data_IF_535746406809
#
_entry.id   IF_535746406809
#
_cell.length_a   1.000
_cell.length_b   1.000
_cell.length_c   1.000
_cell.angle_alpha   90.00
_cell.angle_beta   90.00
_cell.angle_gamma   90.00
#
_symmetry.space_group_name_H-M   'P 1'
#
loop_
_entity.id
_entity.type
_entity.pdbx_description
1 polymer ?
#
# COMPACT_ATOMS: atom_id res chain seq x y z
N UNK A 1 1.29 3.21 -7.33
CA UNK A 1 0.03 4.10 -6.77
C UNK A 1 0.71 5.64 -6.74
N UNK A 2 -0.81 6.25 -6.95
CA UNK A 2 -0.26 7.78 -7.12
C UNK A 2 0.85 8.75 -6.83
N UNK A 3 0.44 8.26 -5.37
CA UNK A 3 1.12 8.84 -4.51
C UNK A 3 2.92 8.84 -4.26
N UNK A 4 3.09 7.49 -4.86
CA UNK A 4 4.83 7.09 -4.82
C UNK A 4 5.24 6.89 -6.23
N UNK A 5 4.31 7.15 -6.85
CA UNK A 5 4.51 6.24 -8.69
C UNK A 5 5.36 4.97 -8.98
N UNK A 6 5.18 3.83 -7.72
CA UNK A 6 5.57 3.04 -7.39
C UNK A 6 4.88 1.94 -7.68
N UNK A 7 5.36 0.70 -8.32
CA UNK A 7 4.50 -0.35 -8.92
C UNK A 7 3.88 -1.01 -8.03
N UNK A 8 2.18 -1.05 -7.57
CA UNK A 8 1.35 -1.84 -6.46
C UNK A 8 0.65 -2.91 -7.24
N UNK A 9 -0.14 -3.78 -6.31
CA UNK A 9 -0.86 -4.54 -6.51
C UNK A 9 -2.35 -4.42 -6.04
N UNK A 10 -3.08 -4.47 -6.51
CA UNK A 10 -4.37 -4.71 -6.22
C UNK A 10 -5.27 -6.28 -5.94
N UNK A 11 -5.23 -6.65 -5.09
CA UNK A 11 -6.53 -8.00 -5.03
C UNK A 11 -8.09 -7.33 -4.76
N UNK A 12 -9.15 -8.00 -5.61
CA UNK A 12 -10.13 -8.37 -5.08
C UNK A 12 -10.75 -9.92 -4.98
N UNK A 13 -11.06 -9.62 -3.70
CA UNK A 13 -11.71 -11.01 -3.15
C UNK A 13 -12.77 -10.99 -2.77
N UNK A 14 -13.46 -11.61 -2.79
CA UNK A 14 -14.51 -12.20 -2.34
C UNK A 14 -15.04 -13.43 -1.46
N UNK A 15 -15.31 -13.19 0.04
CA UNK A 15 -15.58 -13.66 1.20
C UNK A 15 -16.69 -13.96 1.91
N UNK A 16 -16.60 -15.23 2.71
CA UNK A 16 -17.95 -15.19 3.48
C UNK A 16 -17.86 -14.53 4.45
N UNK A 17 -18.82 -13.84 5.48
CA UNK A 17 -18.20 -12.93 6.11
C UNK A 17 -17.68 -13.37 7.60
N UNK A 18 -17.96 -14.56 7.61
CA UNK A 18 -17.25 -15.24 9.04
C UNK A 18 -15.71 -15.56 8.63
N UNK A 19 -15.30 -15.54 7.51
CA UNK A 19 -13.88 -15.55 7.18
C UNK A 19 -13.27 -14.19 6.76
N UNK A 20 -13.83 -12.98 6.87
CA UNK A 20 -13.02 -11.63 6.49
C UNK A 20 -12.26 -11.20 7.34
N UNK A 21 -12.13 -11.53 9.12
CA UNK A 21 -11.19 -11.36 10.01
C UNK A 21 -9.79 -12.05 9.46
N UNK A 22 -10.12 -13.25 9.19
CA UNK A 22 -9.28 -14.64 8.75
C UNK A 22 -8.14 -14.00 7.72
N UNK A 23 -9.47 -13.41 6.74
CA UNK A 23 -8.50 -13.02 5.46
C UNK A 23 -7.55 -11.39 5.37
N UNK A 24 -7.87 -10.73 6.52
CA UNK A 24 -7.44 -9.40 6.97
C UNK A 24 -6.10 -10.04 7.53
N UNK A 25 -5.91 -10.65 8.22
CA UNK A 25 -4.79 -11.58 9.05
C UNK A 25 -4.00 -12.14 8.27
N UNK A 26 -4.40 -12.47 6.83
CA UNK A 26 -3.20 -13.14 6.59
C UNK A 26 -2.56 -12.09 5.84
N UNK A 27 -3.62 -11.07 5.59
CA UNK A 27 -2.52 -9.51 4.82
C UNK A 27 -2.15 -8.96 5.67
N UNK A 28 -2.00 -8.97 6.53
CA UNK A 28 -1.85 -8.32 7.57
C UNK A 28 -0.37 -9.01 7.80
N UNK A 29 -0.05 -10.27 7.92
CA UNK A 29 0.70 -10.83 8.31
C UNK A 29 1.84 -11.38 6.94
N UNK A 30 1.12 -11.11 5.83
CA UNK A 30 2.02 -10.85 4.62
C UNK A 30 2.64 -9.62 4.00
N UNK A 31 1.70 -8.51 4.83
CA UNK A 31 2.19 -7.14 4.44
C UNK A 31 2.87 -5.96 5.22
N UNK A 32 4.35 -6.07 5.16
CA UNK A 32 5.23 -5.71 6.16
C UNK A 32 5.43 -4.73 5.82
N UNK A 33 5.55 -3.47 6.32
CA UNK A 33 5.98 -2.16 6.18
C UNK A 33 7.18 -2.04 6.17
N UNK A 34 7.99 -1.51 5.17
CA UNK A 34 9.29 -1.33 5.30
C UNK A 34 9.23 0.67 5.04
N UNK A 35 10.82 0.80 5.77
CA UNK A 35 11.22 2.22 5.94
C UNK A 35 12.19 2.54 4.69
N UNK A 36 11.54 3.14 3.69
CA UNK A 36 12.38 3.26 2.52
C UNK A 36 12.66 5.21 2.69
N UNK A 37 14.26 5.03 2.03
CA UNK A 37 14.63 6.39 2.15
C UNK A 37 14.52 6.78 0.98
N UNK A 38 13.96 8.02 0.28
CA UNK A 38 13.53 8.37 -1.06
C UNK A 38 14.59 9.93 -1.16
N UNK A 39 15.47 9.51 -2.24
CA UNK A 39 16.15 11.01 -2.09
C UNK A 39 15.40 12.03 -2.87
N UNK A 40 15.47 13.24 -2.46
CA UNK A 40 14.63 14.45 -2.89
C UNK A 40 15.28 14.82 -4.02
N UNK A 41 14.57 15.16 -5.13
CA UNK A 41 15.11 15.35 -6.05
C UNK A 41 14.96 16.91 -6.20
N UNK A 42 16.11 17.50 -5.56
CA UNK A 42 15.93 19.48 -5.59
C UNK A 42 15.85 19.31 -7.01
N UNK A 43 15.06 20.46 -8.20
CA UNK A 43 15.40 21.11 -8.96
C UNK A 43 16.21 22.07 -8.69
N UNK A 44 17.14 22.55 -9.75
CA UNK A 44 18.62 23.09 -10.07
C UNK A 44 18.15 24.73 -9.50
N UNK A 45 18.51 24.93 -9.06
CA UNK A 45 19.62 26.52 -8.64
C UNK A 45 20.65 27.24 -7.52
N UNK A 46 20.82 27.69 -7.83
CA UNK A 46 22.32 27.79 -7.52
C UNK A 46 22.63 27.65 -5.92
N UNK A 47 23.84 26.71 -5.40
CA UNK A 47 24.69 27.02 -4.54
C UNK A 47 24.00 26.08 -3.09
N UNK A 48 24.64 24.93 -3.11
CA UNK A 48 24.87 23.81 -1.83
C UNK A 48 23.04 23.68 -1.23
N UNK A 49 22.93 22.46 -1.50
CA UNK A 49 22.12 21.57 -0.73
C UNK A 49 22.38 20.00 -0.20
N UNK A 50 22.36 20.35 1.30
CA UNK A 50 22.70 18.88 1.44
C UNK A 50 20.98 17.93 1.64
N UNK A 51 21.13 17.32 0.41
CA UNK A 51 20.17 15.93 0.19
C UNK A 51 19.39 15.80 1.42
N UNK A 52 18.76 15.83 1.54
CA UNK A 52 18.39 15.25 3.42
C UNK A 52 16.94 14.41 2.41
N UNK A 53 17.76 13.01 3.02
CA UNK A 53 16.51 11.69 2.61
C UNK A 53 15.76 11.83 3.75
N UNK A 54 14.29 11.86 2.80
CA UNK A 54 13.18 11.61 3.58
C UNK A 54 12.62 10.34 3.56
N UNK A 55 12.42 9.93 4.92
CA UNK A 55 11.97 8.17 5.34
C UNK A 55 10.44 8.24 4.72
N UNK A 56 10.31 7.35 4.14
CA UNK A 56 8.61 7.12 3.83
C UNK A 56 8.66 5.63 4.04
N UNK A 57 7.53 5.95 4.66
CA UNK A 57 7.25 4.13 4.96
C UNK A 57 6.09 3.98 3.87
N UNK A 58 7.01 2.72 3.29
CA UNK A 58 6.49 2.42 2.26
C UNK A 58 5.98 0.72 2.32
N UNK A 59 4.65 0.28 1.67
CA UNK A 59 4.69 -1.13 2.19
C UNK A 59 3.27 -1.10 2.92
N UNK A 60 3.25 -2.48 3.37
CA UNK A 60 1.75 -2.47 3.94
C UNK A 60 0.76 -2.79 3.03
N UNK A 61 -0.84 -3.11 3.55
CA UNK A 61 -1.96 -3.55 2.44
C UNK A 61 -2.81 -2.15 3.00
N UNK A 62 -3.42 -1.91 2.34
CA UNK A 62 -4.37 -0.75 2.47
C UNK A 62 -5.62 -1.77 2.15
N UNK A 63 -6.39 -2.16 2.75
CA UNK A 63 -8.10 -2.84 2.78
C UNK A 63 -9.46 -2.10 2.71
N UNK A 64 -9.97 -2.46 2.13
CA UNK A 64 -11.64 -1.99 1.60
C UNK A 64 -12.46 -3.08 1.64
N UNK A 65 -13.45 -3.33 2.99
CA UNK A 65 -14.82 -4.22 2.74
C UNK A 65 -15.83 -3.37 2.98
N UNK A 66 -16.16 -4.39 1.75
CA UNK A 66 -17.66 -3.80 0.96
C UNK A 66 -18.39 -5.13 0.93
N UNK A 67 -19.81 -4.53 1.59
CA UNK A 67 -20.98 -5.86 1.54
C UNK A 67 -21.07 -5.62 0.23
N UNK A 68 -21.89 -7.30 -0.04
CA UNK A 68 -22.88 -7.32 -1.14
C UNK A 68 -23.81 -8.29 -0.89
N UNK A 69 -24.70 -7.25 -1.37
CA UNK A 69 -26.05 -7.61 -1.44
C UNK A 69 -26.83 -8.93 -2.33
N UNK A 70 -25.37 -9.53 -3.43
CA UNK A 70 -26.01 -10.50 -4.10
C UNK A 70 -24.46 -11.31 -4.74
N UNK A 71 -24.86 -12.40 -4.30
CA UNK A 71 -23.37 -13.06 -5.28
C UNK A 71 -24.05 -14.40 -5.61
N UNK A 72 -23.43 -14.51 -6.66
CA UNK A 72 -23.99 -15.70 -8.04
C UNK A 72 -22.84 -16.10 -8.67
N UNK A 73 -23.31 -17.74 -8.54
CA UNK A 73 -22.20 -18.26 -9.52
C UNK A 73 -22.36 -19.28 -10.40
N UNK A 74 -22.11 -19.28 -11.74
CA UNK A 74 -22.66 -19.37 -12.74
C UNK A 74 -21.96 -20.75 -13.18
#
# INVERSE_FOLDING_TARGET
GGFLMAGNTTFISGVEDDQVEKVIDIIRKQSSRRTQIVPSTSTMDAGLYTSVPIEVTVGGATIFVLDVDRFEKV
#
